data_IF_210112360082
#
_entry.id   IF_210112360082
#
_cell.length_a   1.000
_cell.length_b   1.000
_cell.length_c   1.000
_cell.angle_alpha   90.00
_cell.angle_beta   90.00
_cell.angle_gamma   90.00
#
_symmetry.space_group_name_H-M   'P 1'
#
loop_
_entity.id
_entity.type
_entity.pdbx_description
1 polymer ?
#
# COMPACT_ATOMS: atom_id res chain seq x y z
N UNK A 1 11.16 16.06 -34.32
CA UNK A 1 9.95 15.22 -35.37
C UNK A 1 8.35 15.63 -34.85
N UNK A 2 7.73 15.47 -36.40
CA UNK A 2 6.51 15.64 -36.20
C UNK A 2 5.35 14.37 -36.12
N UNK A 3 6.16 13.51 -35.38
CA UNK A 3 5.06 11.97 -35.31
C UNK A 3 4.45 12.63 -33.77
N UNK A 4 3.12 11.51 -33.95
CA UNK A 4 1.87 11.88 -33.05
C UNK A 4 1.29 13.18 -33.39
N UNK A 5 1.09 14.05 -33.90
CA UNK A 5 0.74 15.20 -34.32
C UNK A 5 1.97 16.54 -34.10
N UNK A 6 2.98 15.88 -33.95
CA UNK A 6 4.10 16.66 -33.18
C UNK A 6 3.77 16.37 -31.47
N UNK A 7 2.82 16.00 -30.56
CA UNK A 7 2.76 15.92 -29.35
C UNK A 7 3.68 14.51 -28.54
N UNK A 8 3.89 13.70 -29.61
CA UNK A 8 5.25 12.99 -29.07
C UNK A 8 5.95 12.56 -30.23
N UNK A 9 7.14 13.26 -30.54
CA UNK A 9 8.20 13.01 -31.10
C UNK A 9 9.26 11.80 -30.83
N UNK A 10 9.82 11.10 -31.93
CA UNK A 10 10.38 9.94 -32.10
C UNK A 10 9.68 8.78 -32.54
N UNK A 11 10.86 7.52 -33.06
CA UNK A 11 9.91 6.51 -33.71
C UNK A 11 9.31 6.08 -32.07
N UNK A 12 8.24 5.36 -32.61
CA UNK A 12 7.47 4.40 -31.78
C UNK A 12 8.39 3.12 -31.07
N UNK A 13 8.84 3.25 -29.92
CA UNK A 13 8.93 1.33 -29.83
C UNK A 13 8.20 0.67 -29.35
N UNK A 14 8.20 0.10 -31.00
CA UNK A 14 7.46 -1.11 -31.22
C UNK A 14 7.10 -2.40 -29.80
N UNK A 15 8.09 -2.73 -29.26
CA UNK A 15 8.39 -4.00 -28.50
C UNK A 15 7.59 -3.82 -27.26
N UNK A 16 7.78 -2.64 -26.81
CA UNK A 16 7.28 -2.05 -25.97
C UNK A 16 5.74 -1.38 -25.71
N UNK A 17 4.77 -1.48 -27.17
CA UNK A 17 3.79 -1.17 -27.17
C UNK A 17 3.15 -2.05 -27.14
N UNK A 18 3.49 -3.24 -27.97
CA UNK A 18 2.99 -4.33 -27.80
C UNK A 18 3.21 -5.37 -26.61
N UNK A 19 4.28 -5.69 -25.62
CA UNK A 19 3.94 -5.44 -24.41
C UNK A 19 3.20 -5.14 -23.35
N UNK A 20 2.84 -3.52 -23.67
CA UNK A 20 2.69 -3.08 -22.97
C UNK A 20 0.66 -3.72 -23.21
N UNK A 21 0.23 -3.63 -24.33
CA UNK A 21 -1.15 -4.46 -25.01
C UNK A 21 -1.27 -5.55 -24.68
N UNK A 22 -0.34 -6.14 -24.56
CA UNK A 22 -0.58 -8.42 -23.81
C UNK A 22 -0.24 -7.86 -22.31
N UNK A 23 0.14 -7.17 -21.50
CA UNK A 23 0.22 -6.75 -20.32
C UNK A 23 -1.28 -6.23 -20.04
N UNK A 24 -1.79 -5.64 -20.66
CA UNK A 24 -3.46 -4.91 -20.75
C UNK A 24 -4.32 -6.34 -20.82
N UNK A 25 -3.96 -6.80 -21.88
CA UNK A 25 -5.01 -7.76 -22.32
C UNK A 25 -4.97 -8.95 -20.64
N UNK A 26 -3.58 -9.36 -20.33
CA UNK A 26 -3.74 -10.35 -19.19
C UNK A 26 -4.61 -9.75 -18.66
N UNK A 27 -3.91 -8.50 -17.92
CA UNK A 27 -4.76 -7.82 -16.61
C UNK A 27 -6.20 -7.84 -16.66
N UNK A 28 -6.88 -7.47 -17.72
CA UNK A 28 -8.50 -7.24 -18.11
C UNK A 28 -9.03 -8.75 -17.65
N UNK A 29 -8.74 -9.75 -18.61
CA UNK A 29 -8.56 -11.19 -18.37
C UNK A 29 -8.69 -11.40 -16.85
N UNK A 30 -7.83 -10.72 -16.13
CA UNK A 30 -7.92 -11.97 -14.73
C UNK A 30 -8.42 -10.57 -13.72
N UNK A 31 -8.86 -9.27 -14.51
CA UNK A 31 -9.39 -8.59 -13.02
C UNK A 31 -10.38 -9.01 -11.71
N UNK A 32 -11.03 -9.82 -12.11
CA UNK A 32 -11.97 -9.92 -11.21
C UNK A 32 -11.37 -11.43 -10.23
N UNK A 33 -10.75 -12.01 -10.45
CA UNK A 33 -10.11 -13.32 -10.00
C UNK A 33 -8.93 -12.54 -9.28
N UNK A 34 -8.00 -11.90 -9.96
CA UNK A 34 -7.26 -10.92 -8.87
C UNK A 34 -8.24 -10.02 -7.72
N UNK A 35 -9.20 -9.99 -8.48
CA UNK A 35 -9.37 -8.56 -7.11
C UNK A 35 -9.99 -9.23 -5.98
N UNK A 36 -10.99 -10.30 -6.19
CA UNK A 36 -11.28 -11.52 -5.12
C UNK A 36 -10.07 -11.79 -3.98
N UNK A 37 -9.03 -12.36 -4.76
CA UNK A 37 -7.94 -13.09 -4.18
C UNK A 37 -7.38 -11.55 -3.33
N UNK A 38 -6.43 -10.90 -3.90
CA UNK A 38 -6.22 -9.42 -3.28
C UNK A 38 -7.19 -8.99 -1.64
N UNK A 39 -8.59 -9.25 -2.22
CA UNK A 39 -9.80 -8.23 -1.08
C UNK A 39 -9.63 -9.65 0.15
N UNK A 40 -9.73 -10.66 -0.29
CA UNK A 40 -9.00 -12.24 0.77
C UNK A 40 -8.31 -11.75 1.93
N UNK A 41 -7.01 -11.80 1.01
CA UNK A 41 -5.39 -11.75 1.86
C UNK A 41 -5.47 -10.00 2.60
N UNK A 42 -6.12 -9.16 1.95
CA UNK A 42 -6.24 -8.11 2.53
C UNK A 42 -7.01 -8.03 3.87
N UNK A 43 -8.11 -8.48 3.61
CA UNK A 43 -9.55 -8.98 5.22
C UNK A 43 -8.75 -9.70 6.16
N UNK A 44 -7.52 -10.78 5.05
CA UNK A 44 -6.91 -11.71 6.55
C UNK A 44 -5.76 -10.56 7.47
N UNK A 45 -5.56 -10.10 6.48
CA UNK A 45 -4.58 -9.05 6.78
C UNK A 45 -4.75 -7.69 8.11
N UNK A 46 -5.76 -7.49 7.61
CA UNK A 46 -6.28 -6.36 8.92
C UNK A 46 -7.36 -7.09 9.90
N UNK A 47 -8.01 -8.39 9.76
CA UNK A 47 -8.64 -8.79 10.78
C UNK A 47 -7.14 -9.59 12.11
N UNK A 48 -6.16 -9.87 11.07
CA UNK A 48 -4.99 -10.39 12.26
C UNK A 48 -4.45 -9.52 12.77
N UNK A 49 -4.13 -8.01 12.10
CA UNK A 49 -3.58 -6.92 13.10
C UNK A 49 -4.65 -6.59 13.53
N UNK A 50 -6.35 -6.57 13.71
CA UNK A 50 -6.90 -5.63 14.93
C UNK A 50 -7.05 -6.77 15.91
N UNK A 51 -7.10 -7.47 15.68
CA UNK A 51 -7.17 -8.80 17.01
C UNK A 51 -5.63 -8.68 17.95
N UNK A 52 -4.84 -8.77 17.34
CA UNK A 52 -3.63 -8.73 18.19
C UNK A 52 -3.31 -7.25 18.49
N UNK A 53 -3.44 -5.99 18.21
CA UNK A 53 -3.57 -4.81 18.45
C UNK A 53 -4.59 -3.73 17.96
N UNK A 54 -4.70 -2.83 19.52
CA UNK A 54 -5.74 -1.97 19.92
C UNK A 54 -5.00 -0.60 19.68
N UNK A 55 -5.49 0.37 19.25
CA UNK A 55 -5.49 2.01 18.78
C UNK A 55 -5.02 1.99 17.36
N UNK A 56 -5.43 1.26 16.50
CA UNK A 56 -5.52 1.09 15.07
C UNK A 56 -6.23 1.41 14.41
N UNK A 57 -5.93 2.79 13.39
CA UNK A 57 -7.54 3.25 12.67
C UNK A 57 -7.39 2.90 10.97
N UNK A 58 -8.23 2.78 10.57
CA UNK A 58 -8.30 2.38 9.21
C UNK A 58 -8.26 3.89 8.32
N UNK A 59 -7.55 3.92 7.17
CA UNK A 59 -7.77 5.47 6.64
C UNK A 59 -8.00 5.27 5.75
N UNK A 60 -9.40 6.16 5.74
CA UNK A 60 -10.55 6.11 4.33
C UNK A 60 -11.29 4.96 4.38
N UNK A 61 -12.22 4.78 3.23
CA UNK A 61 -12.97 3.90 3.24
C UNK A 61 -12.32 2.58 3.02
N UNK A 62 -13.23 1.29 3.83
CA UNK A 62 -12.78 0.27 3.88
C UNK A 62 -13.71 -0.75 2.32
N UNK A 63 -14.60 0.10 2.14
CA UNK A 63 -15.45 -0.55 1.02
C UNK A 63 -14.99 0.27 -0.75
N UNK A 64 -14.85 1.43 -0.29
CA UNK A 64 -14.65 2.34 -2.12
C UNK A 64 -13.17 2.59 -1.52
N UNK A 65 -12.34 1.22 -1.87
CA UNK A 65 -10.95 1.36 -2.30
C UNK A 65 -10.19 0.47 -3.10
N UNK A 66 -9.07 -0.14 -3.59
CA UNK A 66 -8.80 -0.50 -4.35
C UNK A 66 -8.59 -2.06 -3.47
N UNK A 67 -8.47 -3.43 -3.79
CA UNK A 67 -8.98 -4.49 -3.09
C UNK A 67 -7.41 -4.80 -2.66
N UNK A 68 -5.87 -4.29 -2.76
CA UNK A 68 -4.84 -4.48 -2.34
C UNK A 68 -4.34 -3.62 -1.41
N UNK A 69 -5.36 -2.49 -1.26
CA UNK A 69 -4.65 -1.76 -0.49
C UNK A 69 -5.22 -1.17 1.18
N UNK A 70 -4.09 -1.49 1.55
CA UNK A 70 -4.70 -1.04 3.16
C UNK A 70 -3.54 0.27 4.34
N UNK A 71 -4.15 1.00 4.24
CA UNK A 71 -3.52 2.26 4.80
C UNK A 71 -3.89 2.30 6.52
N UNK A 72 -3.22 2.32 7.68
CA UNK A 72 -3.69 2.34 8.74
C UNK A 72 -2.59 2.98 9.68
N UNK A 73 -3.15 3.73 10.58
CA UNK A 73 -2.65 4.48 11.59
C UNK A 73 -2.99 4.14 12.92
N UNK A 74 -1.44 3.39 13.41
CA UNK A 74 -0.83 3.32 14.68
C UNK A 74 -0.78 4.67 15.75
N UNK A 75 -1.91 4.38 16.38
CA UNK A 75 -2.13 5.06 17.44
C UNK A 75 -1.53 5.36 18.79
N UNK A 76 -0.91 6.62 19.30
CA UNK A 76 0.14 6.30 20.57
C UNK A 76 1.78 5.67 20.12
N UNK A 77 1.80 5.80 19.07
CA UNK A 77 3.63 5.50 18.34
C UNK A 77 3.86 6.68 18.04
N UNK A 78 5.40 6.50 18.46
CA UNK A 78 6.23 7.20 17.17
C UNK A 78 6.36 6.87 15.97
N UNK A 79 5.83 7.61 15.61
CA UNK A 79 6.36 7.49 13.42
C UNK A 79 7.42 7.25 13.07
N UNK A 80 8.62 8.35 13.76
CA UNK A 80 9.79 8.20 12.92
C UNK A 80 10.23 6.42 13.33
N UNK A 81 10.65 6.33 15.08
CA UNK A 81 10.84 4.87 15.33
C UNK A 81 10.40 3.82 14.67
N UNK A 82 8.87 4.09 14.41
CA UNK A 82 8.11 2.86 13.76
C UNK A 82 8.45 2.34 12.05
N UNK A 83 8.87 3.88 11.83
CA UNK A 83 8.97 4.07 10.22
C UNK A 83 10.97 2.86 10.23
N UNK A 84 11.30 2.94 11.30
CA UNK A 84 12.68 2.70 11.05
C UNK A 84 12.99 1.19 11.32
N UNK A 85 12.23 0.79 11.85
CA UNK A 85 12.21 -0.37 12.65
C UNK A 85 11.42 -1.42 11.90
N UNK A 86 10.60 -1.15 11.16
CA UNK A 86 9.97 -1.66 9.62
C UNK A 86 10.94 -1.85 8.70
N UNK A 87 11.79 -0.96 8.33
CA UNK A 87 12.32 -0.67 6.97
C UNK A 87 12.81 -1.62 6.66
N UNK A 88 13.98 -2.40 8.09
CA UNK A 88 14.43 -3.87 7.61
C UNK A 88 13.82 -5.33 7.43
N UNK A 89 12.26 -5.07 8.07
CA UNK A 89 11.39 -6.20 8.16
C UNK A 89 10.27 -6.56 7.06
N UNK A 90 9.91 -5.36 6.37
CA UNK A 90 8.79 -5.07 5.51
C UNK A 90 9.11 -4.25 4.66
N UNK A 91 8.44 -4.56 3.64
CA UNK A 91 8.74 -3.21 2.23
C UNK A 91 7.16 -2.65 2.34
N UNK A 92 6.97 -1.43 2.95
CA UNK A 92 5.86 -0.33 3.42
C UNK A 92 6.14 0.55 2.70
N UNK A 93 5.11 1.11 2.65
CA UNK A 93 5.56 3.10 2.10
C UNK A 93 4.49 3.96 3.55
N UNK A 94 5.48 4.91 3.85
CA UNK A 94 5.15 5.47 4.66
C UNK A 94 5.15 6.95 4.48
N UNK A 95 4.31 7.47 4.25
CA UNK A 95 4.04 9.42 4.12
C UNK A 95 3.67 8.84 2.49
N UNK A 96 4.31 10.66 1.82
CA UNK A 96 3.92 10.67 0.44
C UNK A 96 5.16 10.07 -0.48
N UNK A 97 4.77 9.75 -1.56
CA UNK A 97 6.50 9.58 -2.19
C UNK A 97 7.41 10.69 -2.59
N UNK A 98 6.37 11.40 -2.99
CA UNK A 98 7.12 12.82 -3.33
C UNK A 98 7.30 14.00 -2.44
N UNK A 99 7.18 14.09 -1.27
CA UNK A 99 7.29 14.20 0.57
C UNK A 99 8.93 14.04 0.79
N UNK A 100 10.25 14.74 0.87
CA UNK A 100 11.12 14.50 1.79
C UNK A 100 11.37 13.94 3.27
N UNK A 101 9.62 13.39 3.77
CA UNK A 101 10.02 12.82 5.01
C UNK A 101 8.61 13.88 5.76
N UNK A 102 7.44 14.88 4.98
CA UNK A 102 6.91 15.40 5.55
C UNK A 102 5.10 14.24 5.35
N UNK A 103 4.36 14.51 6.46
CA UNK A 103 3.11 13.84 6.44
C UNK A 103 2.46 13.70 5.38
N UNK A 104 1.89 12.46 4.68
CA UNK A 104 0.85 12.96 3.66
C UNK A 104 -0.23 13.91 4.29
N UNK A 105 -0.32 14.21 3.01
CA UNK A 105 -1.10 15.53 2.65
C UNK A 105 -2.59 14.69 2.49
N UNK A 106 -2.53 13.48 1.50
CA UNK A 106 -3.87 12.64 1.67
C UNK A 106 -4.36 12.36 2.90
N UNK A 107 -3.72 12.49 3.83
CA UNK A 107 -4.05 11.93 5.39
C UNK A 107 -4.54 13.29 6.36
N UNK A 108 -4.05 13.86 5.98
CA UNK A 108 -4.37 15.47 6.52
C UNK A 108 -5.72 15.75 5.95
N UNK A 109 -5.54 15.67 4.80
CA UNK A 109 -7.15 15.91 4.05
C UNK A 109 -8.00 14.84 4.65
N UNK A 110 -7.80 13.96 4.77
CA UNK A 110 -8.97 12.63 5.36
C UNK A 110 -9.01 13.03 6.85
N UNK A 111 -9.13 14.00 7.10
CA UNK A 111 -8.88 14.41 8.52
C UNK A 111 -8.51 14.05 9.91
N UNK A 112 -6.81 13.08 9.65
CA UNK A 112 -5.77 12.81 10.19
C UNK A 112 -5.07 13.99 10.67
N UNK A 113 -4.30 14.04 12.45
CA UNK A 113 -3.75 15.03 12.62
C UNK A 113 -2.24 14.90 12.45
N UNK A 114 -1.67 15.79 12.66
CA UNK A 114 0.04 15.07 12.09
C UNK A 114 0.34 14.03 12.06
N UNK A 115 0.47 14.11 13.89
CA UNK A 115 1.07 12.88 14.83
C UNK A 115 0.38 11.53 14.17
N UNK A 116 -0.82 11.33 13.45
CA UNK A 116 -1.73 10.43 13.39
C UNK A 116 -1.27 9.77 11.41
N UNK A 117 -0.95 11.43 11.07
CA UNK A 117 -0.58 10.86 9.85
C UNK A 117 0.98 10.64 9.53
N UNK A 118 2.07 10.84 10.91
CA UNK A 118 3.36 10.57 11.01
C UNK A 118 3.27 9.02 11.55
N UNK A 119 2.34 8.39 12.07
CA UNK A 119 2.44 7.22 12.75
C UNK A 119 1.82 5.85 11.73
N UNK A 120 1.50 6.20 10.32
CA UNK A 120 0.53 5.68 9.60
C UNK A 120 1.39 5.17 8.65
N UNK A 121 0.96 4.02 7.88
CA UNK A 121 1.71 2.74 7.08
C UNK A 121 0.80 2.14 5.96
N UNK A 122 1.10 2.39 4.42
CA UNK A 122 0.32 1.99 3.64
C UNK A 122 0.97 0.74 3.27
N UNK A 123 0.04 -0.90 3.31
CA UNK A 123 1.00 -2.06 2.63
C UNK A 123 -0.15 -1.87 1.42
N UNK A 124 0.93 -2.91 0.85
CA UNK A 124 0.00 -3.13 -0.42
C UNK A 124 0.21 -4.15 -1.05
N UNK A 125 -0.88 -5.18 -1.19
CA UNK A 125 -0.78 -6.98 -1.49
C UNK A 125 -0.62 -6.97 -2.90
N UNK A 126 0.43 -7.97 -3.40
CA UNK A 126 0.53 -8.60 -4.77
C UNK A 126 -0.34 -9.89 -5.33
N UNK A 127 0.18 -10.01 -6.55
CA UNK A 127 0.15 -10.94 -6.83
C UNK A 127 0.62 -12.33 -6.63
N UNK A 128 1.61 -12.15 -5.80
CA UNK A 128 2.40 -12.65 -5.83
C UNK A 128 2.18 -13.49 -4.27
N UNK A 129 1.87 -12.64 -3.22
CA UNK A 129 1.52 -12.59 -2.23
C UNK A 129 0.81 -14.27 -1.72
N UNK A 130 1.02 -14.69 -1.07
CA UNK A 130 0.55 -15.76 -0.30
C UNK A 130 0.11 -15.65 1.01
N UNK A 131 -0.86 -16.78 1.58
CA UNK A 131 -0.87 -16.87 3.25
C UNK A 131 -0.08 -17.15 3.98
N UNK A 132 1.37 -17.41 4.29
CA UNK A 132 2.66 -17.26 4.42
C UNK A 132 3.18 -16.02 4.87
N UNK A 133 3.13 -15.22 3.74
CA UNK A 133 3.45 -13.99 3.54
C UNK A 133 2.80 -12.95 4.95
N UNK A 134 1.28 -13.32 4.84
CA UNK A 134 0.33 -12.57 5.49
C UNK A 134 0.14 -12.78 7.28
N UNK A 135 0.85 -14.35 7.21
CA UNK A 135 0.97 -14.60 8.63
C UNK A 135 2.11 -13.61 9.42
N UNK A 136 3.34 -13.48 8.43
CA UNK A 136 4.75 -12.99 9.19
C UNK A 136 4.24 -11.36 9.02
N UNK A 137 3.31 -11.07 7.76
CA UNK A 137 3.38 -9.64 7.64
C UNK A 137 2.47 -8.93 9.30
N UNK A 138 1.87 -9.89 9.95
CA UNK A 138 1.21 -9.62 10.56
C UNK A 138 1.30 -9.89 12.34
N UNK A 139 2.57 -10.86 11.96
CA UNK A 139 3.78 -11.31 13.34
C UNK A 139 4.60 -10.02 13.61
N UNK A 140 5.31 -9.57 12.16
CA UNK A 140 6.38 -8.59 12.39
C UNK A 140 5.76 -7.12 12.80
N UNK A 141 4.48 -6.54 12.06
CA UNK A 141 3.88 -5.34 12.84
C UNK A 141 3.60 -5.47 13.88
N UNK A 142 2.77 -6.57 14.29
CA UNK A 142 2.13 -6.46 15.83
C UNK A 142 3.66 -6.65 17.11
N UNK A 143 4.62 -7.26 16.77
CA UNK A 143 5.55 -7.04 17.45
C UNK A 143 6.75 -6.01 17.55
N UNK A 144 6.97 -5.28 15.82
CA UNK A 144 6.92 -3.95 15.80
C UNK A 144 6.37 -3.22 17.00
N UNK A 145 4.81 -2.91 16.85
CA UNK A 145 4.04 -2.04 17.30
C UNK A 145 4.16 -2.49 19.20
N UNK A 146 4.13 -3.64 19.69
CA UNK A 146 4.22 -4.29 20.85
C UNK A 146 5.90 -3.53 21.80
N UNK A 147 6.59 -3.35 20.67
CA UNK A 147 8.17 -3.40 21.34
C UNK A 147 8.37 -1.62 21.47
N UNK A 148 7.40 -0.81 20.79
CA UNK A 148 7.06 0.61 20.86
C UNK A 148 6.82 1.34 21.84
N UNK A 149 5.34 0.66 22.69
CA UNK A 149 4.64 0.63 23.79
C UNK A 149 5.25 0.28 25.03
#
# INVERSE_FOLDING_TARGET
GGQEYGLRSGTLPLPLVVGFAKAIEIAVLNQKNNAEKLLFYRNNLLEGLLKNNSGLLINGSIEKRLPHNLNLTVLDLNGAKFHKLLKSKIICSTGSACSNGEPSHVLLALGRSLKEAESSIRLSIGLSTNSKDIKQAIHILTNTIKSLR
#
